data_IF_573874273881
#
_entry.id   IF_573874273881
#
_cell.length_a   1.000
_cell.length_b   1.000
_cell.length_c   1.000
_cell.angle_alpha   90.00
_cell.angle_beta   90.00
_cell.angle_gamma   90.00
#
_symmetry.space_group_name_H-M   'P 1'
#
loop_
_entity.id
_entity.type
_entity.pdbx_description
1 polymer ?
#
# COMPACT_ATOMS: atom_id res chain seq x y z
N UNK A 1 28.05 -71.12 -41.08
CA UNK A 1 29.30 -70.00 -41.01
C UNK A 1 28.72 -68.54 -41.28
N UNK A 2 27.68 -67.81 -40.76
CA UNK A 2 26.84 -66.72 -41.04
C UNK A 2 26.86 -65.66 -40.35
N UNK A 3 27.67 -64.39 -40.14
CA UNK A 3 27.49 -63.84 -39.30
C UNK A 3 26.76 -62.47 -39.51
N UNK A 4 25.43 -62.49 -38.21
CA UNK A 4 24.45 -61.42 -38.42
C UNK A 4 25.22 -60.09 -37.76
N UNK A 5 24.90 -59.21 -38.43
CA UNK A 5 25.67 -57.59 -37.91
C UNK A 5 24.09 -57.21 -37.49
N UNK A 6 23.82 -57.29 -36.92
CA UNK A 6 22.69 -56.07 -35.84
C UNK A 6 22.98 -55.00 -35.85
N UNK A 7 22.54 -53.92 -36.32
CA UNK A 7 22.54 -52.68 -35.95
C UNK A 7 22.02 -52.26 -35.26
N UNK A 8 22.59 -51.59 -34.39
CA UNK A 8 22.21 -50.37 -33.34
C UNK A 8 21.73 -49.35 -33.48
N UNK A 9 20.52 -49.10 -33.98
CA UNK A 9 19.95 -48.08 -34.16
C UNK A 9 19.65 -47.12 -32.75
N UNK A 10 20.72 -45.84 -32.58
CA UNK A 10 20.42 -44.99 -31.29
C UNK A 10 19.50 -43.69 -32.07
N UNK A 11 18.23 -43.78 -31.05
CA UNK A 11 17.36 -42.69 -31.08
C UNK A 11 18.21 -41.58 -30.26
N UNK A 12 18.17 -40.18 -30.81
CA UNK A 12 18.25 -39.34 -29.73
C UNK A 12 17.13 -38.63 -29.13
N UNK A 13 16.84 -38.44 -27.98
CA UNK A 13 15.89 -38.47 -27.22
C UNK A 13 16.25 -37.34 -27.05
N UNK A 14 15.72 -36.32 -28.14
CA UNK A 14 15.01 -34.77 -27.89
C UNK A 14 14.56 -34.24 -26.47
N UNK A 15 15.33 -33.76 -25.59
CA UNK A 15 14.12 -32.92 -24.26
C UNK A 15 14.00 -31.61 -25.16
N UNK A 16 12.69 -31.40 -25.29
CA UNK A 16 12.26 -30.50 -25.28
C UNK A 16 12.01 -29.43 -24.00
N UNK A 17 13.07 -29.15 -23.83
CA UNK A 17 12.72 -27.85 -22.74
C UNK A 17 11.66 -27.45 -22.54
N UNK A 18 10.68 -27.30 -22.07
CA UNK A 18 9.64 -26.18 -22.03
C UNK A 18 9.90 -25.50 -21.34
N UNK A 19 9.83 -24.08 -21.84
CA UNK A 19 10.13 -22.92 -20.59
C UNK A 19 8.69 -22.52 -20.31
N UNK A 20 8.33 -23.06 -19.19
CA UNK A 20 7.00 -22.49 -18.59
C UNK A 20 7.50 -21.03 -18.28
N UNK A 21 6.89 -19.80 -19.12
CA UNK A 21 6.66 -18.50 -18.67
C UNK A 21 6.25 -18.37 -17.59
N UNK A 22 6.57 -18.38 -16.37
CA UNK A 22 5.73 -17.83 -15.13
C UNK A 22 5.42 -16.44 -15.28
N UNK A 23 4.41 -16.27 -15.91
CA UNK A 23 3.80 -14.57 -15.57
C UNK A 23 3.54 -14.17 -14.52
N UNK A 24 4.84 -13.28 -14.15
CA UNK A 24 4.37 -12.36 -12.95
C UNK A 24 3.35 -12.09 -12.76
N UNK A 25 2.39 -12.25 -11.99
CA UNK A 25 1.16 -11.85 -11.61
C UNK A 25 1.08 -10.10 -11.22
N UNK A 26 0.83 -9.47 -12.03
CA UNK A 26 0.93 -7.90 -11.80
C UNK A 26 0.68 -7.77 -10.50
N UNK A 27 1.11 -6.68 -9.74
CA UNK A 27 1.19 -6.50 -8.38
C UNK A 27 0.28 -5.09 -8.63
N UNK A 28 -0.49 -4.60 -7.80
CA UNK A 28 -1.55 -3.81 -8.10
C UNK A 28 -1.62 -3.43 -6.52
N UNK A 29 -1.53 -1.89 -6.01
CA UNK A 29 -1.86 -1.40 -4.98
C UNK A 29 -2.89 -0.14 -4.89
N UNK A 30 -4.16 -0.33 -4.46
CA UNK A 30 -5.08 0.44 -4.15
C UNK A 30 -5.01 1.06 -2.91
N UNK A 31 -5.09 2.69 -3.55
CA UNK A 31 -4.38 3.73 -2.76
C UNK A 31 -5.94 4.80 -2.79
N UNK A 32 -6.06 5.21 -1.73
CA UNK A 32 -7.31 6.63 -1.52
C UNK A 32 -6.37 7.18 -0.74
N UNK A 33 -6.82 8.52 -0.95
CA UNK A 33 -5.74 9.72 -0.29
C UNK A 33 -6.69 11.66 -0.44
N UNK A 34 -6.22 12.07 0.11
CA UNK A 34 -6.96 13.74 -0.05
C UNK A 34 -7.05 13.86 -1.44
N UNK A 35 -7.53 14.24 -2.34
CA UNK A 35 -6.99 15.36 -3.69
C UNK A 35 -5.87 16.63 -3.71
N UNK A 36 -5.07 16.42 -4.68
CA UNK A 36 -3.86 17.19 -4.42
C UNK A 36 -2.76 17.01 -2.57
N UNK A 37 -2.92 16.05 -2.56
CA UNK A 37 -1.87 15.38 -1.36
C UNK A 37 -0.54 14.83 -1.92
N UNK A 38 -0.72 14.91 -2.85
CA UNK A 38 0.52 14.22 -3.49
C UNK A 38 1.18 14.97 -4.81
N UNK A 39 2.57 15.00 -5.05
CA UNK A 39 2.82 15.28 -6.21
C UNK A 39 2.99 14.69 -7.13
N UNK A 40 2.39 15.43 -8.56
CA UNK A 40 1.77 14.98 -10.17
C UNK A 40 2.55 13.57 -10.50
N UNK A 41 3.92 13.26 -9.67
CA UNK A 41 5.33 12.46 -10.17
C UNK A 41 5.24 11.14 -8.83
N UNK A 42 4.78 11.57 -8.12
CA UNK A 42 4.68 10.28 -6.98
C UNK A 42 4.30 9.31 -7.15
N UNK A 43 2.99 8.57 -7.92
CA UNK A 43 2.65 7.62 -8.45
C UNK A 43 3.70 7.07 -9.61
N UNK A 44 4.01 7.71 -10.21
CA UNK A 44 5.07 7.52 -11.80
C UNK A 44 6.36 6.99 -11.33
N UNK A 45 6.67 7.24 -10.02
CA UNK A 45 8.41 7.38 -9.56
C UNK A 45 7.98 5.80 -8.95
N UNK A 46 6.86 5.74 -8.18
CA UNK A 46 6.24 4.84 -7.34
C UNK A 46 6.42 3.04 -8.02
N UNK A 47 5.93 3.76 -8.93
CA UNK A 47 5.76 2.27 -9.85
C UNK A 47 6.96 2.25 -10.93
N UNK A 48 8.06 3.13 -10.81
CA UNK A 48 9.30 2.84 -11.83
C UNK A 48 10.22 2.18 -10.83
N UNK A 49 10.14 2.21 -9.48
CA UNK A 49 10.84 2.03 -8.47
C UNK A 49 10.43 0.45 -8.13
N UNK A 50 9.35 0.19 -8.01
CA UNK A 50 8.82 -0.87 -7.16
C UNK A 50 8.31 -1.85 -8.12
N UNK A 51 7.89 -1.56 -9.83
CA UNK A 51 7.41 -2.73 -10.35
C UNK A 51 5.61 -2.74 -9.92
N UNK A 52 5.22 -2.26 -8.85
CA UNK A 52 3.83 -2.09 -8.60
C UNK A 52 2.71 -0.96 -9.09
N UNK A 53 2.00 -1.63 -9.80
CA UNK A 53 0.88 -1.22 -10.24
C UNK A 53 -0.12 -0.04 -9.15
N UNK A 54 -0.16 1.20 -9.50
CA UNK A 54 -1.23 2.05 -8.28
C UNK A 54 -2.59 2.73 -8.86
N UNK A 55 -3.76 1.75 -8.48
CA UNK A 55 -4.70 2.35 -8.48
C UNK A 55 -4.84 3.44 -7.57
N UNK A 56 -5.18 4.63 -8.51
CA UNK A 56 -5.69 5.92 -7.00
C UNK A 56 -6.75 6.57 -7.00
N UNK A 57 -7.62 6.16 -5.97
CA UNK A 57 -9.21 6.88 -5.71
C UNK A 57 -8.89 8.32 -5.10
N UNK A 58 -9.06 9.46 -5.39
CA UNK A 58 -8.44 10.94 -4.78
C UNK A 58 -9.81 10.88 -4.06
N UNK A 59 -10.04 11.69 -3.10
CA UNK A 59 -11.63 12.28 -2.19
C UNK A 59 -11.28 13.40 -1.86
N UNK A 60 -12.19 13.93 -1.64
CA UNK A 60 -12.28 15.44 -1.20
C UNK A 60 -13.40 15.95 0.55
N UNK A 61 -13.80 15.02 0.50
CA UNK A 61 -14.47 15.22 1.76
C UNK A 61 -14.13 13.92 2.52
N UNK A 62 -14.26 13.86 3.79
CA UNK A 62 -14.44 13.10 5.21
C UNK A 62 -15.63 12.18 5.08
N UNK A 63 -16.62 12.59 4.97
CA UNK A 63 -17.88 12.21 4.68
C UNK A 63 -18.08 10.73 3.21
N UNK A 64 -17.15 10.92 2.33
CA UNK A 64 -17.20 10.81 1.28
C UNK A 64 -15.98 8.97 1.41
N UNK A 65 -15.42 9.20 2.32
CA UNK A 65 -14.61 8.20 2.61
C UNK A 65 -14.47 7.37 3.62
N UNK A 66 -15.11 8.27 4.65
CA UNK A 66 -15.86 7.43 6.00
C UNK A 66 -16.72 6.44 5.66
N UNK A 67 -18.06 7.14 4.51
CA UNK A 67 -19.14 6.41 4.18
C UNK A 67 -18.46 4.99 2.98
N UNK A 68 -17.68 5.04 2.71
CA UNK A 68 -16.83 4.11 1.98
C UNK A 68 -16.06 2.95 2.64
N UNK A 69 -15.51 3.44 3.46
CA UNK A 69 -14.33 2.45 4.60
C UNK A 69 -15.36 1.85 5.84
N UNK A 70 -16.83 2.38 5.97
CA UNK A 70 -17.64 2.28 7.02
C UNK A 70 -18.60 0.84 6.21
N UNK A 71 -18.69 0.91 4.78
CA UNK A 71 -19.80 0.22 4.15
C UNK A 71 -19.03 -1.11 3.93
N UNK A 72 -17.30 -1.10 4.15
CA UNK A 72 -16.55 -2.29 3.98
C UNK A 72 -16.30 -2.68 2.46
N UNK A 73 -15.42 -3.56 2.65
CA UNK A 73 -15.06 -3.78 1.26
C UNK A 73 -14.70 -3.20 -0.08
N UNK A 74 -13.86 -2.36 0.80
CA UNK A 74 -13.67 -1.18 -0.42
C UNK A 74 -12.79 -1.04 -1.43
N UNK A 75 -11.71 -2.46 -1.32
CA UNK A 75 -10.25 -2.96 -1.65
C UNK A 75 -9.14 -1.89 -1.57
N UNK A 76 -9.59 -0.57 -0.80
CA UNK A 76 -7.76 -0.08 -0.85
C UNK A 76 -7.44 -1.22 0.63
N UNK A 77 -5.99 -1.29 -0.32
CA UNK A 77 -4.64 -1.44 0.35
C UNK A 77 -4.30 -0.26 1.31
N UNK A 78 -4.24 0.99 1.19
CA UNK A 78 -3.74 1.89 1.47
C UNK A 78 -4.67 3.16 2.02
N UNK A 79 -4.73 3.71 2.99
CA UNK A 79 -5.88 4.85 3.28
C UNK A 79 -5.41 5.89 3.93
N UNK A 80 -5.19 7.01 3.66
CA UNK A 80 -4.82 8.77 4.04
C UNK A 80 -6.27 9.24 4.88
N UNK A 81 -5.96 9.38 6.12
CA UNK A 81 -7.24 9.88 6.40
C UNK A 81 -6.72 11.07 8.03
N UNK A 82 -7.59 11.57 8.48
CA UNK A 82 -7.24 12.46 9.50
C UNK A 82 -7.07 11.48 10.70
N UNK A 83 -6.33 12.15 11.34
CA UNK A 83 -6.46 11.68 12.85
C UNK A 83 -7.65 11.05 13.85
N UNK A 84 -8.41 12.09 13.86
CA UNK A 84 -9.72 11.78 14.56
C UNK A 84 -10.47 10.57 13.76
N UNK A 85 -10.63 10.42 12.63
CA UNK A 85 -11.24 9.08 11.55
C UNK A 85 -10.46 7.73 12.60
N UNK A 86 -8.83 7.72 11.97
CA UNK A 86 -8.43 6.68 12.63
C UNK A 86 -8.79 5.95 14.12
N UNK A 87 -9.23 7.22 15.52
CA UNK A 87 -9.53 6.89 16.23
C UNK A 87 -10.59 5.83 16.24
N UNK A 88 -11.69 6.01 15.40
CA UNK A 88 -12.75 5.58 14.84
C UNK A 88 -12.62 4.12 14.40
N UNK A 89 -11.90 4.09 12.88
CA UNK A 89 -11.90 3.10 12.74
C UNK A 89 -11.11 1.81 12.54
N UNK A 90 -10.21 2.37 13.93
CA UNK A 90 -9.63 1.12 14.84
C UNK A 90 -10.74 0.25 15.25
N UNK A 91 -11.15 0.67 16.50
CA UNK A 91 -12.37 -0.31 16.90
C UNK A 91 -13.70 -0.84 16.45
N UNK A 92 -13.76 -0.30 14.91
CA UNK A 92 -14.37 -0.69 14.09
C UNK A 92 -13.91 -2.12 13.60
N UNK A 93 -12.51 -2.47 13.63
CA UNK A 93 -12.08 -3.15 12.93
C UNK A 93 -11.70 -2.86 11.39
N UNK A 94 -11.49 -1.78 10.70
CA UNK A 94 -11.57 -1.44 9.25
C UNK A 94 -10.43 -1.68 8.88
N UNK A 95 -9.39 -0.83 10.06
CA UNK A 95 -7.77 -0.84 9.71
C UNK A 95 -7.41 -2.34 10.58
N UNK A 96 -5.96 -2.58 9.70
CA UNK A 96 -5.22 -3.92 9.90
C UNK A 96 -3.49 -3.02 10.95
N UNK A 97 -3.71 -4.20 12.33
CA UNK A 97 -2.27 -3.86 12.51
C UNK A 97 -0.81 -3.89 11.46
N UNK A 98 -0.29 -2.35 12.15
CA UNK A 98 1.09 -3.04 11.14
C UNK A 98 2.01 -3.63 11.51
N UNK A 99 2.70 -4.41 10.55
CA UNK A 99 4.16 -5.18 11.15
C UNK A 99 5.25 -4.03 10.72
N UNK A 100 5.87 -3.47 11.87
CA UNK A 100 6.62 -2.75 12.15
C UNK A 100 7.85 -3.28 11.78
N UNK A 101 8.02 -4.44 11.94
CA UNK A 101 9.21 -4.73 11.54
C UNK A 101 9.43 -4.75 9.77
N UNK A 102 8.42 -4.35 8.98
CA UNK A 102 8.83 -4.46 7.49
C UNK A 102 9.06 -2.69 7.48
N UNK A 103 8.68 -1.87 8.14
CA UNK A 103 8.92 -0.56 7.96
C UNK A 103 10.10 0.48 8.49
N UNK A 104 11.71 -0.14 7.50
CA UNK A 104 12.38 -0.12 8.25
C UNK A 104 12.84 1.75 8.59
N UNK A 105 11.95 2.31 7.39
CA UNK A 105 11.82 4.36 7.47
C UNK A 105 11.15 4.88 8.51
N UNK A 106 9.94 3.73 9.35
CA UNK A 106 9.65 4.54 10.50
C UNK A 106 10.46 5.00 11.71
N UNK A 107 11.87 4.76 11.72
CA UNK A 107 12.90 5.39 12.79
C UNK A 107 13.27 6.63 12.39
N UNK A 108 12.66 7.58 11.36
CA UNK A 108 12.78 8.93 10.75
C UNK A 108 11.67 9.45 10.73
N UNK A 109 10.55 8.93 11.73
CA UNK A 109 9.54 10.23 11.47
C UNK A 109 9.86 10.49 12.95
N UNK A 110 8.87 12.11 12.82
CA UNK A 110 9.44 13.08 13.86
C UNK A 110 8.85 12.28 15.32
N UNK A 111 9.48 12.08 16.12
CA UNK A 111 9.12 11.37 17.49
C UNK A 111 8.28 12.43 17.97
N UNK A 112 7.47 14.26 18.12
CA UNK A 112 6.69 14.38 18.38
C UNK A 112 5.56 13.66 17.82
N UNK A 113 5.24 14.34 16.46
CA UNK A 113 4.25 13.40 15.57
C UNK A 113 3.79 12.77 15.88
N UNK A 114 4.57 11.36 16.08
CA UNK A 114 4.40 10.15 16.56
C UNK A 114 3.96 10.09 18.24
N UNK A 115 4.64 10.62 19.19
CA UNK A 115 3.80 11.10 20.44
C UNK A 115 2.42 11.47 20.37
N UNK A 116 2.24 12.82 19.91
CA UNK A 116 1.01 13.16 19.02
C UNK A 116 -0.41 11.66 18.83
N UNK A 117 0.57 11.01 17.96
CA UNK A 117 -0.83 10.52 17.44
C UNK A 117 -0.83 9.18 18.13
N UNK A 118 0.40 8.41 18.95
CA UNK A 118 0.04 7.75 19.95
C UNK A 118 -0.74 8.03 21.29
N UNK A 119 -0.95 9.03 21.35
CA UNK A 119 -1.57 9.91 22.96
C UNK A 119 -2.88 10.14 22.49
N UNK A 120 -3.20 10.14 21.61
CA UNK A 120 -4.78 10.76 20.97
C UNK A 120 -5.40 10.06 19.58
N UNK A 121 -5.03 8.90 19.09
CA UNK A 121 -5.57 8.29 17.94
C UNK A 121 -5.19 7.24 17.60
N UNK A 122 -3.95 6.60 18.11
CA UNK A 122 -3.41 5.53 18.07
C UNK A 122 -2.53 4.51 18.99
N UNK A 123 -2.79 4.28 19.93
CA UNK A 123 -1.91 4.01 20.92
C UNK A 123 -0.85 2.81 20.90
N UNK A 124 0.34 3.25 20.63
CA UNK A 124 1.29 3.00 20.34
C UNK A 124 1.80 2.70 19.26
N UNK A 125 1.11 3.79 18.48
CA UNK A 125 1.27 3.36 16.75
C UNK A 125 1.55 2.60 15.55
N UNK A 126 0.39 1.47 16.47
CA UNK A 126 0.30 0.33 15.86
C UNK A 126 -0.43 -0.24 14.66
N UNK A 127 -1.37 1.06 13.95
CA UNK A 127 -2.10 0.55 12.58
C UNK A 127 -1.88 1.97 11.77
N UNK A 128 -1.09 3.31 12.33
CA UNK A 128 -0.88 4.21 10.89
C UNK A 128 0.29 4.37 11.18
N UNK A 129 0.90 5.33 10.10
CA UNK A 129 1.93 6.32 9.77
C UNK A 129 1.56 7.61 10.05
N UNK A 130 1.96 8.80 10.40
CA UNK A 130 1.93 10.01 9.69
C UNK A 130 2.15 10.27 8.65
N UNK A 131 1.38 10.86 7.24
CA UNK A 131 1.57 11.45 6.19
C UNK A 131 2.23 12.83 6.55
N UNK A 132 0.93 13.27 6.84
CA UNK A 132 0.83 15.16 6.68
C UNK A 132 0.27 15.57 8.23
N UNK A 133 0.70 16.63 8.49
CA UNK A 133 0.06 17.49 9.87
C UNK A 133 0.01 18.60 9.77
N UNK A 134 -0.87 19.75 9.93
CA UNK A 134 -0.66 21.05 10.35
C UNK A 134 -1.77 21.66 11.35
N UNK A 135 -1.83 22.82 11.88
CA UNK A 135 -2.42 23.70 12.59
C UNK A 135 -3.63 24.18 11.96
N UNK A 136 -4.52 24.11 12.78
CA UNK A 136 -6.14 24.91 12.12
C UNK A 136 -5.82 25.94 13.40
N UNK A 137 -6.15 27.45 12.86
CA UNK A 137 -6.38 28.53 13.48
C UNK A 137 -7.89 29.41 13.14
N UNK A 138 -8.24 30.26 14.23
CA UNK A 138 -9.76 31.16 14.18
C UNK A 138 -8.86 32.83 14.20
N UNK A 139 -9.24 33.00 13.00
CA UNK A 139 -8.98 34.68 12.59
C UNK A 139 -10.00 35.42 13.13
N UNK A 140 -10.20 36.47 13.90
CA UNK A 140 -11.11 37.58 14.30
C UNK A 140 -10.60 38.52 13.96
N UNK A 141 -11.61 39.94 14.08
CA UNK A 141 -11.48 40.68 13.92
C UNK A 141 -11.67 41.68 15.07
N UNK A 142 -10.60 42.29 15.91
CA UNK A 142 -10.91 42.82 17.41
C UNK A 142 -11.58 43.77 17.60
N UNK A 143 -12.08 44.94 15.92
CA UNK A 143 -12.57 46.15 15.95
C UNK A 143 -14.25 46.11 15.77
N UNK A 144 -14.42 44.74 15.71
CA UNK A 144 -16.12 44.31 15.93
C UNK A 144 -16.42 44.04 17.07
#
# INVERSE_FOLDING_TARGET
MKISNAIKLALPLAIAGAFVSVSAEERVLNVTNWAEYMAEDTISNFEEETGIKVTFDPYDSVETIDSKLLAGSTGYDVVSHSGSAIARLIPAGILQPLDKSQLANMSHMRGDVMNQLSSNWDPDNNYVVPFMWGTHGVTYNEEL
#
